data_IF_293578696806
#
_entry.id   IF_293578696806
#
_cell.length_a   1.000
_cell.length_b   1.000
_cell.length_c   1.000
_cell.angle_alpha   90.00
_cell.angle_beta   90.00
_cell.angle_gamma   90.00
#
_symmetry.space_group_name_H-M   'P 1'
#
loop_
_entity.id
_entity.type
_entity.pdbx_description
1 polymer ?
#
# COMPACT_ATOMS: atom_id res chain seq x y z
N UNK A 1 -10.71 16.98 -0.79
CA UNK A 1 -9.59 16.31 -0.82
C UNK A 1 -9.41 15.63 -1.84
N UNK A 2 -7.87 15.34 -2.23
CA UNK A 2 -7.60 14.08 -2.97
C UNK A 2 -6.10 13.80 -2.40
N UNK A 3 -6.53 12.43 -1.95
CA UNK A 3 -5.67 11.40 -1.88
C UNK A 3 -4.42 10.81 -2.41
N UNK A 4 -3.55 11.65 -2.75
CA UNK A 4 -2.41 11.88 -4.23
C UNK A 4 -2.20 9.84 -3.65
N UNK A 5 -1.99 9.21 -2.78
CA UNK A 5 -1.82 7.37 -2.80
C UNK A 5 -2.50 7.15 -4.03
N UNK A 6 -3.67 7.52 -4.08
CA UNK A 6 -4.95 6.64 -5.22
C UNK A 6 -4.64 7.23 -6.64
N UNK A 7 -3.70 8.25 -6.96
CA UNK A 7 -3.51 8.94 -8.24
C UNK A 7 -2.74 7.66 -9.25
N UNK A 8 -4.23 7.78 -10.61
CA UNK A 8 -3.50 6.66 -11.52
C UNK A 8 -3.31 5.16 -10.94
N UNK A 9 -3.70 4.87 -9.83
CA UNK A 9 -3.72 3.67 -9.43
C UNK A 9 -5.23 3.43 -9.70
N UNK A 10 -5.17 2.83 -10.82
CA UNK A 10 -6.23 2.15 -11.69
C UNK A 10 -6.97 0.84 -11.25
N UNK A 11 -8.55 0.86 -11.72
CA UNK A 11 -9.33 -0.22 -10.75
C UNK A 11 -9.14 -1.88 -11.55
N UNK A 12 -8.27 -1.95 -12.79
CA UNK A 12 -7.91 -3.21 -13.04
C UNK A 12 -6.93 -3.78 -12.27
N UNK A 13 -6.12 -3.20 -11.28
CA UNK A 13 -4.88 -4.10 -10.45
C UNK A 13 -5.32 -4.44 -9.17
N UNK A 14 -6.28 -3.56 -8.53
CA UNK A 14 -7.34 -4.21 -7.46
C UNK A 14 -8.32 -5.30 -7.78
N UNK A 15 -8.61 -5.16 -8.92
CA UNK A 15 -9.89 -5.97 -8.71
C UNK A 15 -9.38 -7.57 -9.31
N UNK A 16 -8.09 -7.28 -10.12
CA UNK A 16 -7.50 -8.75 -10.27
C UNK A 16 -6.97 -9.43 -8.94
N UNK A 17 -6.70 -8.95 -7.83
CA UNK A 17 -6.05 -8.86 -6.99
C UNK A 17 -7.38 -9.64 -5.64
N UNK A 18 -8.67 -8.95 -6.05
CA UNK A 18 -9.24 -9.22 -4.75
C UNK A 18 -10.28 -10.64 -5.59
N UNK A 19 -10.06 -10.54 -6.94
CA UNK A 19 -10.50 -12.06 -7.56
C UNK A 19 -9.83 -13.12 -7.09
N UNK A 20 -8.39 -12.78 -7.01
CA UNK A 20 -7.50 -13.85 -7.13
C UNK A 20 -7.56 -14.24 -5.27
N UNK A 21 -7.76 -13.74 -4.67
CA UNK A 21 -7.61 -14.18 -2.99
C UNK A 21 -8.73 -13.71 -2.07
N UNK A 22 -9.50 -14.87 -1.90
CA UNK A 22 -10.69 -14.91 -1.23
C UNK A 22 -11.26 -14.30 0.39
N UNK A 23 -9.77 -14.24 0.84
CA UNK A 23 -8.76 -13.67 2.16
C UNK A 23 -9.26 -12.02 1.87
N UNK A 24 -9.15 -11.54 0.84
CA UNK A 24 -9.44 -10.13 0.69
C UNK A 24 -11.05 -10.12 0.46
N UNK A 25 -11.89 -10.69 -0.62
CA UNK A 25 -13.04 -10.60 -0.77
C UNK A 25 -13.99 -10.47 0.45
N UNK A 26 -13.78 -11.71 1.69
CA UNK A 26 -14.06 -11.48 3.02
C UNK A 26 -13.88 -11.16 3.68
N UNK A 27 -12.73 -10.16 3.43
CA UNK A 27 -12.51 -8.71 4.22
C UNK A 27 -13.01 -7.34 3.99
N UNK A 28 -13.46 -7.53 2.73
CA UNK A 28 -13.99 -6.18 2.21
C UNK A 28 -15.74 -6.36 2.20
N UNK A 29 -15.81 -7.75 2.13
CA UNK A 29 -17.35 -7.69 2.32
C UNK A 29 -18.37 -7.76 3.75
N UNK A 30 -16.93 -8.03 4.27
CA UNK A 30 -17.52 -7.72 5.92
C UNK A 30 -17.87 -6.12 6.10
N UNK A 31 -17.04 -5.09 5.82
CA UNK A 31 -17.20 -3.82 5.67
C UNK A 31 -18.72 -3.32 5.70
N UNK A 32 -19.76 -4.50 5.10
CA UNK A 32 -21.21 -4.09 4.85
C UNK A 32 -22.22 -4.15 5.91
N UNK A 33 -21.15 -5.42 7.11
CA UNK A 33 -22.58 -5.85 7.86
C UNK A 33 -22.26 -4.62 9.01
N UNK A 34 -22.95 -4.25 9.19
CA UNK A 34 -23.06 -3.31 10.68
C UNK A 34 -22.80 -3.75 12.10
N UNK A 35 -23.41 -4.96 11.93
CA UNK A 35 -23.04 -6.32 13.37
C UNK A 35 -21.10 -6.63 13.17
N UNK A 36 -21.06 -6.47 12.51
CA UNK A 36 -19.47 -7.23 12.37
C UNK A 36 -18.40 -6.22 12.71
N UNK A 37 -17.94 -6.53 13.67
CA UNK A 37 -16.30 -6.21 14.50
C UNK A 37 -15.66 -5.82 13.37
N UNK A 38 -14.93 -4.50 13.12
CA UNK A 38 -14.14 -4.71 12.74
C UNK A 38 -12.69 -4.29 13.26
N UNK A 39 -12.32 -5.50 13.18
CA UNK A 39 -10.99 -6.02 13.92
C UNK A 39 -9.48 -5.48 13.90
N UNK A 40 -8.56 -5.69 14.15
CA UNK A 40 -7.34 -5.85 13.95
C UNK A 40 -6.79 -7.12 12.71
N UNK A 41 -7.55 -7.97 12.80
CA UNK A 41 -7.32 -9.08 12.11
C UNK A 41 -7.60 -8.42 10.91
N UNK A 42 -8.96 -8.14 10.76
CA UNK A 42 -9.29 -7.60 9.01
C UNK A 42 -8.35 -6.23 8.70
N UNK A 43 -8.28 -5.00 9.35
CA UNK A 43 -6.62 -4.43 9.51
C UNK A 43 -5.69 -4.97 8.47
N UNK A 44 -5.54 -5.91 9.35
CA UNK A 44 -4.08 -6.75 8.59
C UNK A 44 -4.21 -7.30 7.18
N UNK A 45 -5.69 -7.74 7.11
CA UNK A 45 -5.80 -8.03 5.51
C UNK A 45 -5.89 -6.73 4.72
N UNK A 46 -6.36 -5.68 5.07
CA UNK A 46 -6.66 -4.67 4.32
C UNK A 46 -5.20 -3.80 3.96
N UNK A 47 -4.83 -3.84 4.98
CA UNK A 47 -3.15 -3.23 5.13
C UNK A 47 -2.46 -4.53 3.54
N UNK A 48 -2.32 -5.83 4.22
CA UNK A 48 -1.98 -6.50 2.97
C UNK A 48 -2.14 -6.26 1.78
N UNK A 49 -3.75 -6.05 1.21
CA UNK A 49 -4.61 -5.87 0.20
C UNK A 49 -3.76 -4.50 -0.46
N UNK A 50 -3.89 -3.68 0.63
CA UNK A 50 -3.05 -2.50 0.00
C UNK A 50 -1.29 -2.29 -0.48
N UNK A 51 -0.90 -3.24 0.51
CA UNK A 51 0.57 -3.32 0.29
C UNK A 51 0.95 -4.10 -1.60
N UNK A 52 -0.23 -5.18 -1.61
CA UNK A 52 -0.26 -5.79 -2.77
C UNK A 52 -0.31 -4.98 -4.15
N UNK A 53 -1.08 -4.14 -3.81
CA UNK A 53 -2.11 -3.00 -4.92
C UNK A 53 -0.73 -2.29 -5.38
N UNK A 54 0.27 -1.72 -4.25
CA UNK A 54 1.52 -1.33 -4.96
C UNK A 54 2.65 -1.53 -5.05
N UNK A 55 2.47 -2.84 -5.40
CA UNK A 55 3.65 -4.05 -5.55
C UNK A 55 4.46 -4.84 -4.70
N UNK A 56 4.06 -4.47 -3.01
CA UNK A 56 4.42 -5.52 -2.30
C UNK A 56 3.80 -6.21 -2.21
N UNK A 57 4.55 -7.57 -2.42
CA UNK A 57 3.43 -8.71 -1.72
C UNK A 57 4.40 -9.36 -0.37
N UNK A 58 3.30 -10.25 0.16
CA UNK A 58 3.96 -10.57 1.45
C UNK A 58 3.61 -9.59 2.58
N UNK A 59 3.58 -8.54 2.48
CA UNK A 59 3.32 -7.06 3.51
C UNK A 59 2.27 -6.72 4.10
N UNK A 60 2.21 -7.59 5.26
CA UNK A 60 0.93 -7.08 6.81
C UNK A 60 0.96 -5.73 7.02
N UNK A 61 2.20 -4.84 6.97
CA UNK A 61 1.80 -3.89 7.14
C UNK A 61 2.20 -2.44 5.99
N UNK A 62 1.30 -1.69 5.80
CA UNK A 62 1.23 0.16 4.55
C UNK A 62 2.65 0.22 5.11
N UNK A 63 3.05 0.85 6.43
CA UNK A 63 4.03 1.26 6.65
C UNK A 63 5.64 0.44 6.65
N UNK A 64 5.30 -0.62 6.79
CA UNK A 64 6.52 -1.09 6.45
C UNK A 64 6.78 -1.20 4.56
N UNK A 65 5.51 -1.14 3.81
CA UNK A 65 5.67 -1.06 2.20
C UNK A 65 5.90 -0.09 2.34
N UNK A 66 5.62 0.97 2.76
CA UNK A 66 6.30 2.36 2.66
C UNK A 66 7.64 2.75 2.40
N UNK A 67 8.16 2.04 3.74
CA UNK A 67 9.65 2.40 4.08
C UNK A 67 10.36 1.52 3.09
N UNK A 68 9.59 0.55 2.65
CA UNK A 68 10.73 -0.51 1.16
C UNK A 68 10.48 0.46 -0.20
N UNK A 69 9.88 0.89 -0.45
CA UNK A 69 9.14 1.60 -1.93
C UNK A 69 10.26 2.67 -1.07
N UNK A 70 9.91 3.34 -0.27
CA UNK A 70 11.37 4.57 -0.29
C UNK A 70 12.18 4.32 -0.17
N UNK A 71 13.09 3.06 0.46
CA UNK A 71 14.44 2.91 -0.44
C UNK A 71 14.36 2.34 -1.63
N UNK A 72 13.45 1.53 -1.86
CA UNK A 72 13.97 1.22 -3.52
C UNK A 72 14.33 2.30 -4.56
N UNK A 73 13.79 3.16 -4.34
CA UNK A 73 13.59 4.46 -5.22
C UNK A 73 14.47 5.44 -4.38
N UNK A 74 15.21 5.52 -3.10
CA UNK A 74 16.05 6.85 -2.96
C UNK A 74 17.10 5.98 -2.29
N UNK A 75 17.60 4.84 -1.49
CA UNK A 75 18.54 4.11 -0.88
C UNK A 75 19.19 3.09 -1.74
N UNK A 76 19.87 3.31 -3.08
CA UNK A 76 20.89 2.74 -3.56
C UNK A 76 22.34 2.46 -3.16
N UNK A 77 22.97 1.33 -3.45
CA UNK A 77 24.28 1.17 -2.44
C UNK A 77 25.99 1.54 -3.09
N UNK A 78 25.17 2.36 -3.81
CA UNK A 78 26.54 3.93 -3.74
C UNK A 78 27.04 4.64 -2.84
N UNK A 79 28.26 3.95 -2.11
CA UNK A 79 28.82 5.35 -1.27
C UNK A 79 28.62 6.17 -1.56
N UNK A 80 28.66 6.99 -3.00
CA UNK A 80 29.26 7.91 -3.65
C UNK A 80 27.75 9.09 -4.21
N UNK A 81 26.64 8.43 -3.91
CA UNK A 81 25.25 9.18 -4.16
C UNK A 81 24.49 9.78 -3.52
N UNK A 82 24.29 10.83 -3.93
CA UNK A 82 24.22 12.09 -2.91
C UNK A 82 22.49 11.86 -2.88
N UNK A 83 21.90 11.45 -1.67
CA UNK A 83 20.48 11.38 -1.09
C UNK A 83 19.72 12.18 -2.01
N UNK A 84 20.22 13.57 -1.44
CA UNK A 84 19.51 14.56 -2.30
C UNK A 84 19.16 14.79 -3.25
N UNK A 85 19.78 14.33 -4.60
CA UNK A 85 20.10 14.31 -5.42
C UNK A 85 18.72 13.81 -6.50
N UNK A 86 18.69 12.91 -5.92
CA UNK A 86 17.26 11.85 -6.41
C UNK A 86 16.15 12.34 -5.85
N UNK A 87 15.93 12.81 -5.00
CA UNK A 87 14.39 13.72 -4.26
C UNK A 87 13.76 14.42 -4.70
N UNK A 88 15.02 15.08 -6.15
CA UNK A 88 14.06 15.67 -6.78
C UNK A 88 12.85 15.56 -7.41
N UNK A 89 11.39 16.15 -7.43
CA UNK A 89 10.34 15.07 -7.80
C UNK A 89 9.94 14.27 -7.52
N UNK A 90 9.89 13.88 -6.18
CA UNK A 90 9.06 12.73 -5.73
C UNK A 90 7.56 12.77 -5.55
N UNK A 91 7.01 11.63 -6.59
CA UNK A 91 5.83 11.37 -6.91
C UNK A 91 5.23 10.47 -5.76
N UNK A 92 4.65 11.64 -4.85
CA UNK A 92 3.83 10.87 -3.87
C UNK A 92 2.53 9.97 -4.01
N UNK A 93 2.09 9.46 -5.74
CA UNK A 93 1.60 8.44 -5.75
C UNK A 93 2.11 6.94 -5.81
N UNK A 94 3.30 7.35 -5.64
CA UNK A 94 4.19 5.90 -5.90
C UNK A 94 3.93 5.19 -4.29
N UNK A 95 3.90 5.78 -3.17
CA UNK A 95 3.99 5.27 -2.34
C UNK A 95 1.86 5.32 -1.75
N UNK A 96 2.08 4.02 -1.00
CA UNK A 96 1.18 3.48 0.01
C UNK A 96 0.57 4.52 0.45
N UNK A 97 -0.98 4.80 1.41
CA UNK A 97 -1.44 5.52 2.21
C UNK A 97 -1.06 5.03 3.83
N UNK A 98 -0.74 6.05 4.28
CA UNK A 98 0.02 5.89 5.97
C UNK A 98 -1.63 5.30 6.86
N UNK A 99 -0.84 4.34 7.42
CA UNK A 99 -2.01 3.92 8.62
C UNK A 99 -2.08 4.49 9.78
N UNK A 100 -0.76 5.42 10.52
CA UNK A 100 -1.20 6.23 11.50
C UNK A 100 -0.07 7.19 11.44
N UNK A 101 0.04 8.21 11.16
CA UNK A 101 1.11 9.45 11.34
C UNK A 101 1.77 9.87 12.74
#
# INVERSE_FOLDING_TARGET
DYTAAFHRKGKVRPLKLLEKNEKFVTAFASLNNVSDIFDDEKIDVIQEFTSAMYGVKNCNSVNSARLQIFEKLFCRNDKNDHFLQKVKGFDSSLIPPCWRS
#
